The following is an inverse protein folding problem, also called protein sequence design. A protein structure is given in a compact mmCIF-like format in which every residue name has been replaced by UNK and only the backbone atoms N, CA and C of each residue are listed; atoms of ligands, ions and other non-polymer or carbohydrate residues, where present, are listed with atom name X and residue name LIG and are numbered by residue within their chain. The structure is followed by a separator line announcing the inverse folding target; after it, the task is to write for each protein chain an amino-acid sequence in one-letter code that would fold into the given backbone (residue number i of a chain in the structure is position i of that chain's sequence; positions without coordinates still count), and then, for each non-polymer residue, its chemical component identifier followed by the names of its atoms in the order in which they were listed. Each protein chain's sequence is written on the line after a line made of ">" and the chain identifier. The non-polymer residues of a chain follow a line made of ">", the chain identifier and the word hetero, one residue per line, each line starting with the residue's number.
data_IF_573944201671
#
_entry.id   IF_573944201671
#
_cell.length_a   1.000
_cell.length_b   1.000
_cell.length_c   1.000
_cell.angle_alpha   90.00
_cell.angle_beta   90.00
_cell.angle_gamma   90.00
#
_symmetry.space_group_name_H-M   'P 1'
#
loop_
_entity.id
_entity.type
_entity.pdbx_description
1 polymer ?
#
# COMPACT_ATOMS: atom_id res chain seq x y z
N UNK A 1 6.22 -10.95 -22.21
CA UNK A 1 5.52 -11.35 -21.57
C UNK A 1 6.08 -11.70 -19.72
N UNK A 2 5.75 -10.72 -19.05
CA UNK A 2 6.44 -11.26 -17.60
C UNK A 2 4.98 -11.74 -16.87
N UNK A 3 3.69 -10.65 -16.89
CA UNK A 3 2.91 -10.37 -16.33
C UNK A 3 1.87 -12.10 -16.64
N UNK A 4 1.60 -12.58 -17.71
CA UNK A 4 0.87 -13.94 -18.26
C UNK A 4 1.49 -15.00 -17.14
N UNK A 5 2.83 -14.84 -17.03
CA UNK A 5 3.58 -16.11 -16.53
C UNK A 5 3.16 -15.81 -14.65
N UNK A 6 3.36 -14.75 -14.43
CA UNK A 6 3.05 -14.64 -13.03
C UNK A 6 1.75 -14.93 -12.72
N UNK A 7 0.71 -14.83 -13.64
CA UNK A 7 -0.52 -15.18 -12.85
C UNK A 7 -0.83 -16.76 -13.33
N UNK A 8 -0.19 -17.32 -14.46
CA UNK A 8 -0.03 -19.05 -14.43
C UNK A 8 0.74 -19.84 -13.14
N UNK A 9 1.40 -18.79 -12.46
CA UNK A 9 2.65 -19.56 -11.43
C UNK A 9 1.66 -19.40 -10.51
N UNK A 10 1.26 -18.43 -10.05
CA UNK A 10 0.77 -17.95 -8.61
C UNK A 10 -0.68 -17.10 -9.09
N UNK A 11 -1.87 -17.70 -9.28
CA UNK A 11 -3.09 -17.30 -9.58
C UNK A 11 -3.72 -16.16 -8.60
N UNK A 12 -3.10 -16.04 -7.52
CA UNK A 12 -3.79 -14.44 -6.76
C UNK A 12 -3.33 -12.98 -6.96
N UNK A 13 -4.50 -12.21 -7.38
CA UNK A 13 -4.30 -11.44 -7.51
C UNK A 13 -5.06 -10.35 -6.43
N UNK A 14 -4.14 -9.03 -6.37
CA UNK A 14 -4.43 -8.28 -5.32
C UNK A 14 -4.53 -7.02 -5.66
N UNK A 15 -5.40 -6.46 -4.75
CA UNK A 15 -6.19 -4.67 -5.08
C UNK A 15 -4.56 -3.76 -5.75
N UNK A 16 -4.66 -3.48 -6.73
CA UNK A 16 -3.83 -2.29 -7.21
C UNK A 16 -4.10 -0.92 -6.83
N UNK A 17 -3.28 -0.06 -7.14
CA UNK A 17 -3.72 1.51 -7.22
C UNK A 17 -3.32 2.02 -5.76
N UNK A 18 -2.68 1.27 -5.16
CA UNK A 18 -2.46 2.03 -3.50
C UNK A 18 -3.30 1.03 -3.03
N UNK A 19 -4.46 0.89 -2.71
CA UNK A 19 -5.20 0.39 -1.50
C UNK A 19 -4.59 -0.80 -1.09
N UNK A 20 -3.80 -1.90 -1.45
CA UNK A 20 -2.71 -2.82 -0.79
C UNK A 20 -1.42 -2.18 0.57
N UNK A 21 -1.12 -0.85 -0.10
CA UNK A 21 -0.25 -0.19 0.41
C UNK A 21 -0.59 0.50 1.77
N UNK A 22 -2.13 0.80 1.41
CA UNK A 22 -2.74 1.70 2.68
C UNK A 22 -3.12 0.91 3.70
N UNK A 23 -3.91 -0.26 2.80
CA UNK A 23 -4.32 -1.46 4.40
C UNK A 23 -2.92 -2.21 5.17
N UNK A 24 -1.82 -2.17 4.27
CA UNK A 24 -1.11 -2.60 5.06
C UNK A 24 -0.39 -1.81 5.64
N UNK A 25 -0.16 -0.22 5.67
CA UNK A 25 0.25 0.89 6.55
C UNK A 25 -0.98 1.13 7.70
N UNK A 26 -1.91 0.78 7.52
CA UNK A 26 -3.30 1.18 8.64
C UNK A 26 -3.00 0.07 9.74
N UNK A 27 -2.80 -1.14 9.18
CA UNK A 27 -2.41 -2.75 9.93
C UNK A 27 -1.07 -2.35 10.96
N UNK A 28 -0.23 -1.82 10.02
CA UNK A 28 1.49 -1.63 11.04
C UNK A 28 0.96 -0.60 11.92
N UNK A 29 0.30 0.45 11.70
CA UNK A 29 -0.26 1.61 12.30
C UNK A 29 -1.14 1.38 13.68
N UNK A 30 -1.75 0.14 13.28
CA UNK A 30 -2.80 -0.52 14.61
C UNK A 30 -1.21 -1.50 15.29
N UNK A 31 -0.88 -2.16 14.74
CA UNK A 31 0.11 -2.95 15.62
C UNK A 31 1.35 -2.27 16.14
N UNK A 32 1.86 -0.48 15.83
CA UNK A 32 2.60 -0.27 16.43
C UNK A 32 1.76 0.13 17.77
N UNK A 33 0.79 0.61 17.72
CA UNK A 33 -0.13 1.13 18.93
C UNK A 33 -0.43 -0.39 20.11
N UNK A 34 0.05 -1.39 19.61
CA UNK A 34 -0.19 -2.68 20.46
C UNK A 34 1.70 -2.90 20.89
N UNK A 35 2.52 -2.33 20.45
CA UNK A 35 3.75 -2.74 20.78
C UNK A 35 4.37 -1.46 21.62
N UNK A 36 4.99 -1.50 22.65
CA UNK A 36 5.49 -0.59 23.67
C UNK A 36 7.18 -0.47 23.38
N UNK A 37 7.73 0.48 23.30
CA UNK A 37 9.60 0.96 23.39
C UNK A 37 9.62 1.18 22.45
N UNK A 38 10.68 0.84 22.30
CA UNK A 38 11.75 1.15 21.43
C UNK A 38 11.36 0.83 19.76
N UNK A 39 10.63 -0.51 19.82
CA UNK A 39 10.07 -1.27 18.98
C UNK A 39 9.05 -0.67 17.92
N UNK A 40 8.34 -0.11 18.59
CA UNK A 40 7.24 0.78 18.16
C UNK A 40 7.94 1.78 16.99
N UNK A 41 8.93 2.59 16.92
CA UNK A 41 9.45 3.27 15.72
C UNK A 41 10.12 2.75 14.21
N UNK A 42 10.21 1.40 14.31
CA UNK A 42 10.59 0.80 13.19
C UNK A 42 8.84 0.12 12.14
N UNK A 43 7.88 -0.20 13.16
CA UNK A 43 6.73 -0.48 12.49
C UNK A 43 6.09 1.25 11.85
N UNK A 44 6.22 2.19 12.88
CA UNK A 44 5.52 3.55 12.00
C UNK A 44 6.34 4.31 10.99
N UNK A 45 7.78 3.77 10.87
CA UNK A 45 8.65 4.23 9.44
C UNK A 45 8.36 3.09 8.48
N UNK A 46 7.66 2.15 8.91
CA UNK A 46 7.48 0.61 7.40
C UNK A 46 6.07 1.67 7.00
N UNK A 47 5.31 1.91 8.92
CA UNK A 47 3.84 2.58 7.78
C UNK A 47 4.22 3.58 6.72
N UNK A 48 4.63 4.76 7.25
CA UNK A 48 5.08 6.06 6.31
C UNK A 48 5.54 5.56 5.01
N UNK A 49 6.71 4.49 5.20
CA UNK A 49 6.96 4.45 3.68
C UNK A 49 5.78 3.86 2.79
N UNK A 50 5.08 2.56 3.53
CA UNK A 50 4.11 2.42 2.55
C UNK A 50 3.15 3.49 1.92
N UNK A 51 2.81 4.04 2.92
CA UNK A 51 2.42 5.75 2.32
C UNK A 51 2.41 6.26 1.56
N UNK A 52 3.99 6.40 1.34
CA UNK A 52 4.64 7.11 0.15
C UNK A 52 4.54 6.82 -0.97
N UNK A 53 4.45 5.36 -1.66
CA UNK A 53 3.75 5.42 -2.16
C UNK A 53 2.62 5.22 -3.37
N UNK A 54 1.52 5.03 -2.72
CA UNK A 54 0.43 6.34 -2.95
C UNK A 54 0.64 7.63 -3.48
N UNK A 55 1.04 8.27 -2.39
CA UNK A 55 1.56 9.53 -2.26
C UNK A 55 1.93 10.08 -3.92
N UNK A 56 3.37 8.85 -4.02
CA UNK A 56 3.85 9.53 -5.21
C UNK A 56 3.01 9.35 -6.71
N UNK A 57 2.24 8.29 -6.80
CA UNK A 57 1.24 8.14 -7.66
C UNK A 57 0.08 8.92 -8.00
N UNK A 58 -0.40 9.61 -7.07
CA UNK A 58 -1.76 10.33 -6.78
C UNK A 58 -1.08 11.47 -7.91
N UNK A 59 -0.03 12.25 -8.12
CA UNK A 59 0.12 13.52 -8.91
C UNK A 59 0.16 12.93 -10.16
N UNK A 60 0.40 11.72 -10.55
CA UNK A 60 0.08 11.02 -12.28
C UNK A 60 -1.51 10.83 -12.43
N UNK A 61 -2.20 11.16 -11.15
CA UNK A 61 -3.42 10.59 -11.46
C UNK A 61 -4.42 12.06 -11.73
N UNK A 62 -3.71 12.83 -11.89
CA UNK A 62 -4.61 14.25 -11.90
C UNK A 62 -4.89 15.04 -10.63
N UNK A 63 -4.87 14.02 -9.25
CA UNK A 63 -5.58 14.46 -8.73
C UNK A 63 -4.86 15.25 -7.16
N UNK A 64 -6.06 15.92 -6.48
CA UNK A 64 -5.19 16.98 -5.63
C UNK A 64 -4.39 15.96 -4.02
N UNK A 65 -3.73 15.49 -4.02
CA UNK A 65 -2.99 14.46 -3.37
C UNK A 65 -3.36 14.31 -2.16
N UNK A 66 -3.63 15.77 -1.28
CA UNK A 66 -3.55 15.85 0.07
C UNK A 66 -4.89 15.48 0.19
N UNK A 67 -6.05 15.72 -0.49
CA UNK A 67 -7.39 15.55 -0.27
C UNK A 67 -7.65 14.20 -0.64
N UNK A 68 -7.47 13.79 -1.51
CA UNK A 68 -7.00 12.42 -1.55
C UNK A 68 -6.59 11.02 -0.92
N UNK A 69 -5.74 11.86 -0.69
CA UNK A 69 -4.85 10.69 0.27
C UNK A 69 -6.05 10.69 1.71
N UNK A 70 -5.73 11.92 2.12
CA UNK A 70 -6.79 11.90 3.93
C UNK A 70 -8.17 11.20 3.25
N UNK A 71 -8.62 11.58 2.26
CA UNK A 71 -9.93 10.88 2.37
C UNK A 71 -9.73 9.38 2.39
N UNK A 72 -8.89 8.62 1.57
CA UNK A 72 -8.63 7.44 1.05
C UNK A 72 -8.07 6.81 2.21
N UNK A 73 -7.01 7.62 3.27
CA UNK A 73 -6.24 6.98 4.48
C UNK A 73 -7.97 7.19 5.87
N UNK A 74 -9.05 7.78 5.88
CA UNK A 74 -9.91 7.69 6.70
C UNK A 74 -10.43 6.99 6.47
N UNK A 75 -11.04 6.55 5.38
CA UNK A 75 -11.50 4.79 4.70
C UNK A 75 -10.62 3.87 5.38
N UNK A 76 -9.79 4.04 4.82
CA UNK A 76 -9.25 2.56 5.81
C UNK A 76 -8.67 2.25 7.32
N UNK A 77 -8.57 3.45 7.80
CA UNK A 77 -8.50 3.64 9.16
C UNK A 77 -10.08 3.00 9.50
N UNK A 78 -11.33 3.50 9.19
CA UNK A 78 -12.54 2.88 9.51
C UNK A 78 -12.72 1.56 8.86
N UNK A 79 -11.39 0.97 8.11
CA UNK A 79 -12.01 -0.65 7.91
C UNK A 79 -12.76 -0.47 7.08
N UNK A 80 -13.34 0.33 6.13
CA UNK A 80 -13.95 -0.09 4.93
C UNK A 80 -13.43 -0.38 3.92
N UNK A 81 -13.41 -1.69 3.55
CA UNK A 81 -13.03 -2.12 2.59
C UNK A 81 -11.78 -1.54 1.44
N UNK A 82 -10.55 -2.88 1.55
CA UNK A 82 -9.46 -3.06 1.99
C UNK A 82 -8.87 -3.08 0.31
N UNK A 83 -10.07 -2.85 -0.62
CA UNK A 83 -10.21 -2.94 -1.99
C UNK A 83 -10.52 -1.29 -2.22
N UNK A 84 -10.55 -0.46 -1.74
CA UNK A 84 -10.78 1.06 -1.86
C UNK A 84 -9.35 1.69 -2.50
N UNK A 85 -9.28 2.28 -3.87
CA UNK A 85 -7.67 2.76 -4.73
C UNK A 85 -8.25 4.24 -5.21
N UNK A 86 -7.35 4.63 -5.55
CA UNK A 86 -7.39 5.63 -6.21
C UNK A 86 -7.31 5.62 -7.68
N UNK A 87 -8.00 5.69 -8.72
CA UNK A 87 -7.97 5.05 -10.26
C UNK A 87 -6.98 6.06 -10.94
N UNK A 88 -6.10 5.20 -11.67
CA UNK A 88 -5.04 6.03 -12.52
C UNK A 88 -5.71 7.05 -13.83
N UNK A 89 -6.92 6.66 -14.11
CA UNK A 89 -7.59 7.44 -15.26
C UNK A 89 -8.53 8.50 -14.87
N UNK A 90 -9.58 8.10 -14.21
CA UNK A 90 -10.31 9.11 -13.57
C UNK A 90 -10.25 10.04 -12.16
N UNK A 91 -8.83 9.49 -11.67
CA UNK A 91 -8.82 10.04 -9.80
C UNK A 91 -9.66 9.76 -8.96
N UNK A 92 -10.68 9.51 -9.21
CA UNK A 92 -11.80 9.15 -8.27
C UNK A 92 -11.01 7.83 -7.69
N UNK A 93 -11.90 7.71 -6.40
CA UNK A 93 -11.54 6.30 -5.53
C UNK A 93 -12.69 5.56 -5.74
N UNK A 94 -12.17 4.64 -6.17
CA UNK A 94 -13.44 3.59 -6.75
C UNK A 94 -12.64 2.18 -6.04
N UNK A 95 -13.93 1.13 -6.00
CA UNK A 95 -12.93 -0.02 -5.66
C UNK A 95 -12.93 -0.67 -6.83
N UNK A 96 -11.64 -1.35 -6.34
CA UNK A 96 -10.86 -2.26 -7.39
C UNK A 96 -11.71 -3.33 -7.72
N UNK A 97 -12.03 -3.62 -7.11
CA UNK A 97 -13.25 -5.24 -7.46
C UNK A 97 -13.95 -4.39 -8.87
N UNK A 98 -14.77 -3.46 -8.99
CA UNK A 98 -15.27 -2.85 -9.57
C UNK A 98 -14.45 -2.63 -11.38
N UNK A 99 -13.80 -2.58 -11.06
CA UNK A 99 -13.03 -1.72 -12.15
C UNK A 99 -11.85 -3.22 -12.65
N UNK A 100 -12.13 -4.29 -12.21
CA UNK A 100 -11.29 -5.26 -12.44
C UNK A 100 -9.74 -4.71 -12.51
N UNK A 101 -9.11 -4.18 -12.19
CA UNK A 101 -7.60 -3.72 -11.92
C UNK A 101 -7.49 -4.78 -11.38
N UNK A 102 -6.81 -5.96 -11.43
CA UNK A 102 -6.54 -6.71 -10.45
C UNK A 102 -4.73 -6.67 -11.25
N UNK A 103 -4.15 -6.07 -9.84
CA UNK A 103 -3.01 -5.66 -9.76
C UNK A 103 -2.13 -7.67 -9.25
N UNK A 104 -1.20 -7.64 -10.36
CA UNK A 104 -0.42 -9.08 -9.97
C UNK A 104 0.38 -8.88 -8.38
N UNK A 105 0.89 -9.94 -8.02
CA UNK A 105 1.59 -10.21 -6.93
C UNK A 105 3.16 -9.16 -6.73
N UNK A 106 2.99 -8.49 -7.97
CA UNK A 106 4.25 -7.56 -8.10
C UNK A 106 4.06 -6.63 -6.83
N UNK A 107 3.11 -6.16 -6.92
CA UNK A 107 2.84 -5.07 -5.78
C UNK A 107 3.42 -5.60 -4.46
N UNK A 108 2.70 -6.81 -3.75
CA UNK A 108 3.30 -7.56 -2.83
C UNK A 108 5.12 -8.25 -3.15
N UNK A 109 5.79 -8.43 -4.22
CA UNK A 109 7.19 -8.32 -4.15
C UNK A 109 7.99 -7.59 -4.23
N UNK A 110 7.34 -5.72 -4.58
CA UNK A 110 8.13 -4.74 -4.37
C UNK A 110 7.58 -4.78 -2.57
N UNK A 111 6.26 -4.33 -2.32
CA UNK A 111 5.86 -4.85 -0.51
C UNK A 111 7.20 -5.28 0.19
N UNK A 112 7.45 -6.75 -0.08
CA UNK A 112 8.83 -7.72 0.50
C UNK A 112 10.67 -7.59 0.29
N UNK A 113 10.22 -6.48 -1.19
CA UNK A 113 11.68 -5.54 -1.34
C UNK A 113 11.93 -4.63 -0.52
N UNK A 114 10.74 -3.49 -0.43
CA UNK A 114 11.03 -2.36 0.56
C UNK A 114 10.78 -2.82 1.89
N UNK A 115 10.20 -3.70 2.41
CA UNK A 115 10.22 -4.48 3.88
C UNK A 115 11.78 -4.96 4.15
N UNK A 116 12.20 -5.58 2.98
CA UNK A 116 13.53 -6.55 3.37
C UNK A 116 14.74 -5.34 2.97
N UNK A 117 14.26 -4.45 2.62
CA UNK A 117 15.58 -2.90 2.50
C UNK A 117 15.10 -2.21 3.78
N UNK A 118 13.99 -1.95 4.43
CA UNK A 118 13.91 -1.18 5.66
C UNK A 118 14.45 -1.89 6.68
N UNK A 119 14.24 -3.19 6.57
CA UNK A 119 14.91 -4.16 8.17
C UNK A 119 16.44 -4.29 7.63
N UNK A 120 17.01 -4.28 6.69
CA UNK A 120 18.34 -3.99 5.98
C UNK A 120 18.84 -2.46 6.46
N UNK A 121 18.41 -2.08 6.65
CA UNK A 121 18.42 -0.64 6.99
C UNK A 121 18.38 -0.38 8.69
N UNK A 122 17.62 -1.04 9.21
CA UNK A 122 17.49 -1.20 10.62
C UNK A 122 18.49 -2.13 10.90
N UNK A 123 19.21 -3.38 10.51
CA UNK A 123 20.62 -4.02 10.52
C UNK A 123 21.71 -3.49 10.58
N UNK A 124 21.97 -2.01 9.86
CA UNK A 124 23.34 -1.65 9.84
C UNK A 124 23.00 -0.41 10.80
N UNK A 125 22.18 -0.24 11.59
CA UNK A 125 21.96 0.85 12.75
C UNK A 125 22.49 0.32 13.90
N UNK A 126 22.65 -0.88 13.72
CA UNK A 126 22.99 -1.48 15.40
C UNK A 126 24.60 -1.67 15.17
#
# INVERSE_FOLDING_TARGET
>A
MSVARNILKNPKLGPAGGATQLTVSATLKQKSSSVEGIEKWPYEAAAIACERTPRTLAPNCRVNVIRTMTALQGKHANGEKSWLAIDGSTGVITGVKEKKIGGYLFGLLLLLSFISFAISIFKFVG
#
